data_IF_126233411975
#
_entry.id   IF_126233411975
#
_cell.length_a   1.000
_cell.length_b   1.000
_cell.length_c   1.000
_cell.angle_alpha   90.00
_cell.angle_beta   90.00
_cell.angle_gamma   90.00
#
_symmetry.space_group_name_H-M   'P 1'
#
loop_
_entity.id
_entity.type
_entity.pdbx_description
1 polymer ?
#
# COMPACT_ATOMS: atom_id res chain seq x y z
N UNK A 1 -3.24 25.48 18.64
CA UNK A 1 -2.75 25.53 17.40
C UNK A 1 -1.98 23.95 17.17
N UNK A 2 -2.43 22.79 16.99
CA UNK A 2 -1.60 21.78 16.14
C UNK A 2 -1.08 21.98 15.24
N UNK A 3 0.37 22.19 14.55
CA UNK A 3 0.53 21.90 13.54
C UNK A 3 1.31 20.83 13.08
N UNK A 4 0.57 20.19 11.90
CA UNK A 4 0.87 18.52 11.51
C UNK A 4 2.24 19.13 10.52
N UNK A 5 3.46 18.34 10.83
CA UNK A 5 4.53 18.55 9.91
C UNK A 5 4.77 17.55 8.95
N UNK A 6 4.43 17.34 8.07
CA UNK A 6 4.68 16.71 6.74
C UNK A 6 6.34 17.09 6.35
N UNK A 7 6.46 15.47 6.23
CA UNK A 7 7.52 14.95 6.07
C UNK A 7 7.77 14.12 4.61
N UNK A 8 8.67 14.32 3.59
CA UNK A 8 9.16 13.18 2.91
C UNK A 8 8.73 11.68 3.42
N UNK A 9 8.20 10.87 3.08
CA UNK A 9 8.27 9.83 3.32
C UNK A 9 9.17 8.55 2.85
N UNK A 10 9.98 9.08 1.79
CA UNK A 10 11.03 8.60 1.05
C UNK A 10 12.17 8.86 1.80
N UNK A 11 12.77 10.02 1.88
CA UNK A 11 14.07 10.86 2.36
C UNK A 11 14.20 11.21 3.29
N UNK A 12 12.66 11.93 4.19
CA UNK A 12 12.34 12.78 5.28
C UNK A 12 12.69 13.99 5.35
N UNK A 13 12.92 14.21 4.01
CA UNK A 13 12.75 16.00 3.79
C UNK A 13 12.07 16.88 4.35
N UNK A 14 12.17 18.12 4.80
CA UNK A 14 10.80 18.58 5.31
C UNK A 14 10.70 20.07 4.09
N UNK A 15 11.43 19.60 2.63
CA UNK A 15 11.10 20.63 1.84
C UNK A 15 10.12 20.13 0.74
N UNK A 16 8.97 19.75 0.91
CA UNK A 16 8.00 19.65 0.13
C UNK A 16 6.92 20.91 0.16
N UNK A 17 6.89 20.68 -1.60
CA UNK A 17 6.07 21.64 -2.14
C UNK A 17 4.99 20.81 -2.93
N UNK A 18 3.12 21.65 -1.90
CA UNK A 18 2.00 21.21 -2.35
C UNK A 18 1.71 21.22 -4.31
N UNK A 19 1.40 20.20 -4.24
CA UNK A 19 1.58 19.51 -6.09
C UNK A 19 -0.06 19.30 -6.34
N UNK A 20 -0.85 19.97 -6.01
CA UNK A 20 -2.43 19.81 -6.14
C UNK A 20 -2.90 18.68 -5.62
N UNK A 21 -4.32 18.13 -5.92
CA UNK A 21 -4.94 17.00 -5.51
C UNK A 21 -4.79 15.86 -6.62
N UNK A 22 -5.17 14.62 -5.66
CA UNK A 22 -5.19 13.14 -5.97
C UNK A 22 -7.29 13.47 -6.55
N UNK A 23 -6.94 12.31 -7.36
CA UNK A 23 -8.57 12.31 -8.17
C UNK A 23 -9.69 11.76 -6.75
N UNK A 24 -8.75 11.25 -5.96
CA UNK A 24 -9.51 11.16 -4.26
C UNK A 24 -9.42 11.92 -3.17
N UNK A 25 -9.19 13.99 -3.87
CA UNK A 25 -9.29 14.81 -2.75
C UNK A 25 -7.81 14.87 -2.04
N UNK A 26 -7.17 13.90 -1.82
CA UNK A 26 -5.69 13.58 -1.02
C UNK A 26 -4.55 14.74 -1.42
N UNK A 27 -4.22 15.60 -1.02
CA UNK A 27 -3.01 16.83 -1.17
C UNK A 27 -1.80 15.67 -1.47
N UNK A 28 -1.17 16.44 -2.81
CA UNK A 28 -0.09 15.99 -3.21
C UNK A 28 1.24 16.24 -2.99
N UNK A 29 2.48 15.69 -2.22
CA UNK A 29 3.49 16.74 -1.85
C UNK A 29 4.43 16.00 -3.16
N UNK A 30 5.14 17.22 -3.47
CA UNK A 30 6.65 17.04 -4.67
C UNK A 30 7.55 17.43 -3.32
N UNK A 31 8.75 16.28 -3.14
CA UNK A 31 9.91 16.52 -2.67
C UNK A 31 10.79 17.20 -3.30
N UNK A 32 11.70 18.63 -3.09
CA UNK A 32 12.73 18.80 -3.70
C UNK A 32 13.92 18.26 -3.87
N UNK A 33 14.11 17.11 -2.51
CA UNK A 33 15.42 17.00 -2.54
C UNK A 33 15.35 15.70 -2.96
N UNK A 34 14.68 14.48 -3.35
CA UNK A 34 14.65 13.00 -3.94
C UNK A 34 13.48 13.01 -5.12
N UNK A 35 12.82 14.24 -5.46
CA UNK A 35 12.27 14.62 -6.59
C UNK A 35 11.39 13.68 -6.43
N UNK A 36 10.75 12.76 -5.35
CA UNK A 36 9.53 11.75 -5.40
C UNK A 36 8.25 12.62 -5.21
N UNK A 37 7.11 12.23 -5.70
CA UNK A 37 5.58 12.59 -5.30
C UNK A 37 5.04 11.50 -4.24
N UNK A 38 4.81 12.29 -3.34
CA UNK A 38 4.02 11.30 -2.15
C UNK A 38 2.23 11.96 -2.16
N UNK A 39 1.56 11.31 -1.64
CA UNK A 39 0.36 11.57 -1.25
C UNK A 39 0.27 11.89 0.43
N UNK A 40 -0.74 13.11 0.60
CA UNK A 40 -1.11 12.86 1.85
C UNK A 40 -2.08 11.59 2.26
N UNK A 41 -1.13 11.53 3.32
CA UNK A 41 -2.17 9.86 3.86
C UNK A 41 -2.45 8.81 3.40
N UNK A 42 -1.10 8.50 2.40
CA UNK A 42 -0.86 7.58 1.67
C UNK A 42 -1.11 5.88 1.66
N UNK A 43 -2.43 5.87 1.37
CA UNK A 43 -2.80 4.46 1.77
C UNK A 43 -2.25 3.54 1.46
N UNK A 44 -1.64 2.69 1.61
CA UNK A 44 -0.71 1.09 1.21
C UNK A 44 -2.01 0.11 0.41
N UNK A 45 -2.03 0.31 -0.93
CA UNK A 45 -2.50 -0.74 -1.54
C UNK A 45 -2.46 -1.97 -0.99
N UNK A 46 -1.91 -2.39 0.40
CA UNK A 46 -0.64 -3.29 0.44
C UNK A 46 -2.20 -4.09 1.41
N UNK A 47 -2.31 -5.63 1.51
CA UNK A 47 -2.49 -7.01 2.75
C UNK A 47 -1.73 -6.40 3.73
N UNK A 48 -1.95 -6.14 4.80
CA UNK A 48 -1.88 -6.22 6.31
C UNK A 48 -0.92 -7.73 6.01
N UNK A 49 0.19 -7.85 6.43
CA UNK A 49 1.12 -8.69 6.63
C UNK A 49 0.31 -10.33 7.52
N UNK A 50 -0.90 -9.59 8.42
CA UNK A 50 -1.28 -10.62 8.60
C UNK A 50 -2.55 -11.53 8.18
N UNK A 51 -3.17 -10.83 7.29
CA UNK A 51 -4.18 -11.02 6.48
C UNK A 51 -3.51 -11.83 5.22
N UNK A 52 -2.29 -11.71 4.83
CA UNK A 52 -1.58 -12.40 4.00
C UNK A 52 -1.10 -13.38 4.65
N UNK A 53 -0.45 -13.44 5.59
CA UNK A 53 -0.32 -14.50 6.19
C UNK A 53 -0.87 -15.98 6.10
N UNK A 54 -2.35 -15.39 6.81
CA UNK A 54 -3.69 -16.14 6.80
C UNK A 54 -3.76 -16.78 5.16
N UNK A 55 -4.09 -16.20 4.13
CA UNK A 55 -4.77 -16.26 3.35
C UNK A 55 -3.24 -17.58 2.71
N UNK A 56 -1.84 -17.35 3.14
CA UNK A 56 -1.28 -18.47 2.63
C UNK A 56 -1.30 -19.76 3.16
N UNK A 57 -1.46 -19.29 4.69
CA UNK A 57 -1.71 -20.73 5.11
C UNK A 57 -2.88 -21.40 4.69
N UNK A 58 -4.05 -20.63 4.64
CA UNK A 58 -4.94 -21.37 3.78
C UNK A 58 -4.93 -21.96 2.69
N UNK A 59 -3.95 -21.62 1.71
CA UNK A 59 -3.38 -22.29 0.35
C UNK A 59 -2.44 -23.21 0.87
N UNK A 60 -1.59 -23.27 1.81
CA UNK A 60 -0.93 -24.78 2.26
C UNK A 60 -1.88 -26.02 2.47
N UNK A 61 -3.00 -25.27 3.50
CA UNK A 61 -3.95 -26.22 3.66
C UNK A 61 -4.59 -26.85 2.30
N UNK A 62 -4.22 -26.77 1.28
CA UNK A 62 -4.61 -27.33 -0.05
C UNK A 62 -5.74 -26.44 -0.47
N UNK A 63 -6.30 -25.48 0.42
CA UNK A 63 -7.58 -24.45 -0.56
C UNK A 63 -6.92 -24.31 -2.06
N UNK A 64 -8.14 -24.32 -3.08
CA UNK A 64 -7.80 -23.67 -4.12
C UNK A 64 -8.14 -22.32 -4.34
N UNK A 65 -7.18 -21.55 -5.26
CA UNK A 65 -6.85 -20.29 -5.63
C UNK A 65 -8.63 -19.74 -5.59
N UNK A 66 -9.43 -20.63 -6.35
CA UNK A 66 -10.80 -20.35 -6.34
C UNK A 66 -11.47 -20.09 -4.84
N UNK A 67 -11.15 -21.41 -4.03
CA UNK A 67 -11.55 -21.51 -2.93
C UNK A 67 -11.07 -19.97 -1.60
N UNK A 68 -9.78 -19.50 -1.92
CA UNK A 68 -9.40 -18.78 -1.10
C UNK A 68 -9.93 -16.95 -1.85
N UNK A 69 -10.34 -17.06 -3.23
CA UNK A 69 -11.30 -16.03 -3.51
C UNK A 69 -12.24 -15.82 -3.00
N UNK A 70 -13.48 -17.01 -3.09
CA UNK A 70 -14.44 -17.42 -2.41
C UNK A 70 -14.43 -16.81 -1.11
N UNK A 71 -13.33 -17.45 0.13
CA UNK A 71 -13.62 -17.01 1.14
C UNK A 71 -12.52 -15.86 1.65
N UNK A 72 -11.74 -15.50 1.18
CA UNK A 72 -10.69 -13.72 1.19
C UNK A 72 -11.20 -13.04 0.22
N UNK A 73 -11.81 -13.06 -0.42
CA UNK A 73 -12.02 -12.20 -1.09
C UNK A 73 -10.88 -11.21 -2.45
N UNK A 74 -10.00 -12.42 -2.34
CA UNK A 74 -8.52 -11.73 -2.66
C UNK A 74 -8.84 -12.77 -4.63
N UNK A 75 -8.28 -11.46 -5.00
CA UNK A 75 -7.93 -11.59 -6.20
C UNK A 75 -6.83 -12.71 -6.78
N UNK A 76 -7.55 -14.15 -7.48
CA UNK A 76 -6.17 -15.23 -7.34
C UNK A 76 -4.88 -14.80 -8.42
N UNK A 77 -4.60 -13.88 -9.19
CA UNK A 77 -3.27 -13.59 -9.65
C UNK A 77 -2.28 -12.67 -8.25
N UNK A 78 -2.93 -11.95 -7.51
CA UNK A 78 -2.66 -11.62 -6.29
C UNK A 78 -1.79 -12.72 -5.26
N UNK A 79 -2.54 -13.81 -5.43
CA UNK A 79 -2.47 -15.01 -4.12
C UNK A 79 -1.08 -15.59 -5.04
N UNK A 80 -0.93 -16.21 -6.52
CA UNK A 80 -0.23 -16.39 -7.10
C UNK A 80 0.66 -15.74 -7.17
N UNK A 81 1.29 -14.38 -7.35
CA UNK A 81 2.15 -13.83 -7.10
C UNK A 81 2.91 -13.70 -5.66
N UNK A 82 2.23 -13.85 -4.60
CA UNK A 82 2.60 -14.45 -3.58
C UNK A 82 3.21 -15.23 -3.59
N UNK A 83 2.56 -16.72 -3.86
CA UNK A 83 3.25 -17.93 -3.78
C UNK A 83 4.85 -17.85 -4.76
N UNK A 84 4.84 -17.16 -5.93
CA UNK A 84 6.02 -17.30 -6.56
C UNK A 84 7.77 -16.21 -5.95
N UNK A 85 6.79 -15.27 -4.67
CA UNK A 85 8.02 -14.65 -4.93
C UNK A 85 8.66 -15.07 -3.48
N UNK A 86 8.03 -16.11 -2.82
CA UNK A 86 8.48 -17.34 -1.89
C UNK A 86 9.79 -18.26 -2.16
#
# INVERSE_FOLDING_TARGET
MVTITVRCSYCGSDKLKRNGHAPNGKQRYYCKDCKKQSRENPTPYVYPEERREEILRAYQERSSLRGLTRTFGVARNTVSKWIKKK
#
